data_IF_551064410198
#
_entry.id   IF_551064410198
#
_cell.length_a   1.000
_cell.length_b   1.000
_cell.length_c   1.000
_cell.angle_alpha   90.00
_cell.angle_beta   90.00
_cell.angle_gamma   90.00
#
_symmetry.space_group_name_H-M   'P 1'
#
loop_
_entity.id
_entity.type
_entity.pdbx_description
1 polymer ?
#
# COMPACT_ATOMS: atom_id res chain seq x y z
N UNK A 1 29.22 1.16 0.03
CA UNK A 1 28.32 0.50 -0.63
C UNK A 1 27.25 1.62 -0.95
N UNK A 2 27.32 2.11 -1.93
CA UNK A 2 26.80 3.70 -2.25
C UNK A 2 26.17 3.90 -3.25
N UNK A 3 25.46 3.07 -4.11
CA UNK A 3 24.98 3.29 -5.48
C UNK A 3 23.31 3.25 -5.17
N UNK A 4 23.14 2.94 -3.89
CA UNK A 4 20.74 2.56 -4.30
C UNK A 4 20.84 4.15 -4.22
N UNK A 5 20.97 5.49 -3.06
CA UNK A 5 21.00 6.53 -3.26
C UNK A 5 20.58 7.91 -4.14
N UNK A 6 21.45 7.56 -5.26
CA UNK A 6 21.29 8.88 -5.92
C UNK A 6 20.33 8.30 -7.19
N UNK A 7 20.14 6.65 -7.41
CA UNK A 7 18.90 6.34 -8.15
C UNK A 7 17.60 6.60 -7.98
N UNK A 8 17.69 6.62 -6.76
CA UNK A 8 16.02 7.24 -6.14
C UNK A 8 15.88 8.49 -6.41
N UNK A 9 16.80 9.26 -5.72
CA UNK A 9 16.88 10.77 -5.68
C UNK A 9 16.51 11.39 -7.28
N UNK A 10 17.53 10.53 -8.36
CA UNK A 10 17.48 11.04 -9.81
C UNK A 10 15.81 10.46 -10.47
N UNK A 11 15.30 9.73 -10.18
CA UNK A 11 14.36 8.96 -10.06
C UNK A 11 12.89 9.99 -9.28
N UNK A 12 13.37 10.75 -8.41
CA UNK A 12 12.21 11.37 -8.06
C UNK A 12 12.48 12.98 -8.69
N UNK A 13 13.51 13.43 -8.95
CA UNK A 13 13.74 14.70 -9.55
C UNK A 13 13.71 14.98 -10.89
N UNK A 14 13.32 13.34 -11.82
CA UNK A 14 13.09 13.43 -13.21
C UNK A 14 11.32 13.04 -13.32
N UNK A 15 10.40 12.80 -12.20
CA UNK A 15 9.51 12.59 -12.18
C UNK A 15 8.39 13.65 -11.69
N UNK A 16 9.32 14.84 -11.06
CA UNK A 16 9.10 16.53 -10.42
C UNK A 16 9.45 17.66 -11.63
N UNK A 17 10.39 16.69 -12.71
CA UNK A 17 10.10 17.81 -13.93
C UNK A 17 9.34 17.29 -14.89
N UNK A 18 8.93 15.91 -14.97
CA UNK A 18 7.42 15.42 -15.65
C UNK A 18 6.55 16.20 -15.13
N UNK A 19 6.07 16.17 -13.61
CA UNK A 19 4.98 16.80 -13.58
C UNK A 19 4.97 18.34 -14.08
N UNK A 20 6.19 18.83 -14.20
CA UNK A 20 6.07 20.74 -14.47
C UNK A 20 5.21 20.28 -15.55
N UNK A 21 5.38 19.47 -16.68
CA UNK A 21 4.64 19.39 -18.05
C UNK A 21 3.45 19.03 -18.38
N UNK A 22 2.75 18.82 -17.21
CA UNK A 22 1.28 18.50 -17.35
C UNK A 22 0.33 19.74 -16.86
N UNK A 23 -0.83 19.69 -17.90
CA UNK A 23 -1.35 20.81 -18.02
C UNK A 23 -2.50 20.55 -17.28
N UNK A 24 -3.49 19.04 -17.43
CA UNK A 24 -4.24 18.53 -17.11
C UNK A 24 -4.66 18.59 -15.28
N UNK A 25 -5.36 19.18 -14.43
CA UNK A 25 -5.40 19.27 -13.38
C UNK A 25 -5.27 17.25 -12.12
N UNK A 26 -6.27 17.07 -13.15
CA UNK A 26 -6.74 15.40 -12.67
C UNK A 26 -5.26 14.63 -12.55
N UNK A 27 -4.92 14.83 -14.11
CA UNK A 27 -3.44 13.70 -14.15
C UNK A 27 -1.81 14.45 -13.16
N UNK A 28 -2.03 15.82 -13.07
CA UNK A 28 -1.49 16.34 -12.38
C UNK A 28 -1.64 15.76 -10.99
N UNK A 29 -2.42 15.94 -10.25
CA UNK A 29 -2.85 15.51 -8.77
C UNK A 29 -2.37 13.89 -8.68
N UNK A 30 -2.80 13.13 -9.70
CA UNK A 30 -2.72 11.68 -9.58
C UNK A 30 -1.16 11.32 -9.61
N UNK A 31 -0.05 11.86 -10.54
CA UNK A 31 1.29 12.22 -10.55
C UNK A 31 1.74 12.26 -9.14
N UNK A 32 1.39 13.82 -8.67
CA UNK A 32 1.79 14.32 -7.37
C UNK A 32 1.49 13.15 -6.11
N UNK A 33 0.58 12.60 -5.97
CA UNK A 33 0.22 11.39 -5.40
C UNK A 33 1.10 9.93 -5.39
N UNK A 34 1.77 10.13 -6.67
CA UNK A 34 2.63 8.90 -6.94
C UNK A 34 4.16 9.39 -6.32
N UNK A 35 4.55 11.13 -7.06
CA UNK A 35 5.74 11.21 -6.53
C UNK A 35 5.57 11.13 -5.12
N UNK A 36 4.71 11.84 -4.07
CA UNK A 36 4.98 11.42 -2.78
C UNK A 36 4.93 10.00 -2.46
N UNK A 37 4.25 9.00 -2.55
CA UNK A 37 4.42 7.84 -2.35
C UNK A 37 5.98 7.20 -2.35
N UNK A 38 6.35 7.70 -3.66
CA UNK A 38 8.07 7.16 -4.36
C UNK A 38 9.19 7.52 -3.39
N UNK A 39 8.70 9.14 -2.63
CA UNK A 39 9.28 9.91 -2.28
C UNK A 39 9.76 9.34 -0.63
N UNK A 40 8.60 8.92 -0.24
CA UNK A 40 8.38 8.18 1.46
C UNK A 40 9.13 6.97 1.32
N UNK A 41 8.80 6.14 0.54
CA UNK A 41 9.21 4.55 -0.02
C UNK A 41 10.54 5.04 -0.02
N UNK A 42 11.24 6.09 -0.50
CA UNK A 42 12.76 6.24 -0.50
C UNK A 42 13.78 6.88 0.35
N UNK A 43 12.85 7.28 1.46
CA UNK A 43 13.01 7.82 2.87
C UNK A 43 13.19 6.97 3.99
N UNK A 44 12.20 6.00 3.57
CA UNK A 44 11.86 4.50 4.52
C UNK A 44 13.53 3.47 4.03
N UNK A 45 13.97 3.57 2.69
CA UNK A 45 14.62 2.54 2.42
C UNK A 45 16.53 3.42 3.14
N UNK A 46 16.23 4.29 3.50
CA UNK A 46 17.46 5.40 3.66
C UNK A 46 17.49 4.87 5.08
N UNK A 47 15.83 5.12 5.66
CA UNK A 47 16.24 4.83 7.10
C UNK A 47 16.82 3.78 7.33
N UNK A 48 16.02 2.07 6.37
CA UNK A 48 16.36 0.97 7.33
C UNK A 48 17.84 0.83 6.75
N UNK A 49 18.64 1.45 6.04
CA UNK A 49 19.92 1.29 5.33
C UNK A 49 20.79 2.10 6.80
N UNK A 50 20.55 3.18 6.62
CA UNK A 50 20.73 3.84 7.78
C UNK A 50 20.94 3.07 9.41
N UNK A 51 20.16 2.38 9.86
CA UNK A 51 19.98 1.85 11.37
C UNK A 51 20.70 0.54 11.00
N UNK A 52 21.32 0.80 12.95
CA UNK A 52 22.27 -0.52 13.42
C UNK A 52 21.60 -1.42 14.33
N UNK A 53 20.29 -0.70 14.46
CA UNK A 53 19.13 -1.63 15.75
C UNK A 53 18.33 -2.64 15.08
N UNK A 54 18.36 -3.82 15.67
CA UNK A 54 17.27 -4.97 14.73
C UNK A 54 15.97 -4.61 14.68
N UNK A 55 15.37 -4.23 16.06
CA UNK A 55 14.13 -3.82 16.22
C UNK A 55 13.61 -2.58 15.40
N UNK A 56 14.41 -1.79 15.47
CA UNK A 56 14.22 -0.10 14.16
C UNK A 56 14.45 -0.42 12.89
N UNK A 57 14.79 -1.77 12.35
CA UNK A 57 15.10 -2.21 11.02
C UNK A 57 13.97 -2.72 10.48
N UNK A 58 13.02 -3.84 11.72
CA UNK A 58 12.06 -4.33 11.39
C UNK A 58 10.91 -3.28 11.61
N UNK A 59 10.87 -2.88 12.26
CA UNK A 59 9.89 -1.77 12.86
C UNK A 59 9.47 -0.69 11.03
N UNK A 60 10.72 -0.61 10.38
CA UNK A 60 10.87 0.09 9.32
C UNK A 60 10.84 -0.53 8.01
N UNK A 61 10.90 -1.46 8.16
CA UNK A 61 10.37 -2.60 7.31
C UNK A 61 8.97 -2.97 7.20
N UNK A 62 8.10 -3.34 8.24
CA UNK A 62 6.93 -3.25 8.24
C UNK A 62 6.13 -1.86 8.10
N UNK A 63 6.66 -0.60 8.88
CA UNK A 63 6.41 0.45 7.82
C UNK A 63 6.57 0.76 6.11
N UNK A 64 7.74 0.05 6.00
CA UNK A 64 7.61 0.47 4.33
C UNK A 64 6.90 -0.18 3.64
N UNK A 65 6.12 -1.75 4.16
CA UNK A 65 5.74 -2.63 3.67
C UNK A 65 3.91 -1.71 3.69
N UNK A 66 3.69 -1.38 4.79
CA UNK A 66 2.31 -0.31 5.27
C UNK A 66 2.31 0.66 4.28
N UNK A 67 3.32 1.19 4.11
CA UNK A 67 3.36 2.42 3.17
C UNK A 67 3.00 1.93 1.83
N UNK A 68 4.09 1.25 1.43
CA UNK A 68 3.54 0.62 -0.29
C UNK A 68 2.28 -0.06 -0.44
N UNK A 69 1.60 -0.43 0.66
CA UNK A 69 0.24 -1.02 0.30
C UNK A 69 -0.61 0.38 -0.35
N UNK A 70 -0.21 1.34 1.08
CA UNK A 70 -1.40 2.66 0.89
C UNK A 70 -1.13 3.61 -0.52
N UNK A 71 0.23 3.53 -0.93
CA UNK A 71 0.64 4.23 -2.20
C UNK A 71 0.08 3.02 -3.47
N UNK A 72 0.11 1.74 -3.24
CA UNK A 72 -0.76 1.31 -3.96
C UNK A 72 -2.33 1.24 -4.21
N UNK A 73 -2.46 1.28 -2.95
CA UNK A 73 -4.22 1.74 -3.34
C UNK A 73 -4.68 3.21 -3.73
N UNK A 74 -3.51 4.15 -3.41
CA UNK A 74 -3.83 5.85 -3.90
C UNK A 74 -3.81 5.62 -4.88
N UNK A 75 -2.77 5.29 -5.49
CA UNK A 75 -2.49 4.89 -7.25
C UNK A 75 -3.74 4.68 -7.78
N UNK A 76 -4.39 3.75 -7.55
CA UNK A 76 -5.24 3.16 -7.83
C UNK A 76 -6.80 4.04 -8.13
N UNK A 77 -7.30 4.46 -6.81
CA UNK A 77 -8.08 5.18 -6.31
C UNK A 77 -8.18 6.56 -6.61
N UNK A 78 -7.05 7.29 -6.90
CA UNK A 78 -6.96 8.43 -7.29
C UNK A 78 -6.95 8.95 -8.75
N UNK A 79 -7.13 7.97 -9.49
CA UNK A 79 -7.56 7.84 -11.21
C UNK A 79 -9.42 7.78 -11.33
N UNK A 80 -9.60 8.81 -11.55
CA UNK A 80 -11.37 9.46 -11.51
C UNK A 80 -12.04 7.97 -12.40
N UNK A 81 -11.68 7.89 -13.47
CA UNK A 81 -12.13 7.21 -14.64
C UNK A 81 -12.24 5.46 -14.25
N UNK A 82 -10.85 5.33 -13.22
CA UNK A 82 -10.98 3.70 -12.78
C UNK A 82 -11.71 3.85 -11.90
N UNK A 83 -11.72 4.57 -10.80
CA UNK A 83 -13.09 4.56 -9.71
C UNK A 83 -14.25 4.94 -9.99
N UNK A 84 -14.67 5.59 -10.78
CA UNK A 84 -16.09 5.67 -11.49
C UNK A 84 -16.51 4.10 -11.89
N UNK A 85 -15.77 3.73 -12.84
CA UNK A 85 -15.69 2.16 -13.30
C UNK A 85 -16.11 1.31 -12.70
N UNK A 86 -15.09 1.52 -11.47
CA UNK A 86 -15.63 0.52 -10.26
C UNK A 86 -16.64 0.46 -9.79
N UNK A 87 -17.25 1.41 -9.35
CA UNK A 87 -18.10 1.86 -8.66
C UNK A 87 -19.58 1.43 -9.66
N UNK A 88 -19.58 1.96 -10.72
CA UNK A 88 -20.44 1.45 -11.51
C UNK A 88 -21.09 0.19 -12.01
N UNK A 89 -20.08 -0.47 -12.03
CA UNK A 89 -20.32 -1.92 -12.56
C UNK A 89 -19.28 -3.51 -12.16
N UNK A 90 -19.04 -2.74 -10.43
CA UNK A 90 -18.67 -4.14 -9.74
C UNK A 90 -20.01 -5.05 -9.23
N UNK A 91 -20.17 -6.01 -9.71
CA UNK A 91 -21.17 -7.15 -9.61
C UNK A 91 -22.14 -7.19 -11.23
N UNK A 92 -21.69 -6.46 -12.16
CA UNK A 92 -22.38 -6.63 -13.22
C UNK A 92 -21.30 -6.97 -14.68
N UNK A 93 -20.41 -6.66 -14.44
CA UNK A 93 -19.18 -7.27 -15.33
C UNK A 93 -17.47 -7.92 -14.12
N UNK A 94 -17.60 -9.60 -14.44
CA UNK A 94 -17.16 -10.05 -14.03
C UNK A 94 -15.56 -9.49 -14.02
N UNK A 95 -14.65 -8.94 -14.69
CA UNK A 95 -13.63 -8.34 -14.67
C UNK A 95 -13.47 -6.90 -13.55
N UNK A 96 -14.39 -6.20 -13.74
CA UNK A 96 -14.76 -5.24 -12.49
C UNK A 96 -14.62 -5.84 -11.89
N UNK A 97 -15.57 -6.78 -11.17
CA UNK A 97 -15.22 -8.00 -9.98
C UNK A 97 -13.94 -7.94 -9.29
N UNK A 98 -12.98 -8.40 -10.61
CA UNK A 98 -11.62 -8.96 -10.03
C UNK A 98 -10.85 -7.53 -9.84
N UNK A 99 -11.26 -6.29 -10.65
CA UNK A 99 -10.60 -5.31 -10.09
C UNK A 99 -10.50 -4.88 -9.06
N UNK A 100 -11.59 -5.16 -8.62
CA UNK A 100 -12.32 -4.79 -7.02
C UNK A 100 -11.70 -5.30 -6.02
N UNK A 101 -12.01 -7.05 -6.15
CA UNK A 101 -11.20 -7.83 -5.43
C UNK A 101 -9.97 -7.52 -5.22
N UNK A 102 -9.11 -7.19 -6.25
CA UNK A 102 -7.69 -6.60 -6.40
C UNK A 102 -7.26 -5.39 -5.23
N UNK A 103 -8.08 -4.44 -5.54
CA UNK A 103 -7.97 -3.66 -4.61
C UNK A 103 -8.24 -3.91 -2.80
N UNK A 104 -9.43 -4.71 -2.46
CA UNK A 104 -9.54 -5.28 -1.52
C UNK A 104 -8.28 -5.96 -0.81
N UNK A 105 -7.55 -6.66 -1.84
CA UNK A 105 -6.66 -7.27 -1.16
C UNK A 105 -5.20 -6.55 -0.90
N UNK A 106 -5.00 -5.36 -1.34
CA UNK A 106 -4.19 -4.31 -1.41
C UNK A 106 -4.60 -3.80 0.20
N UNK A 107 -5.73 -3.36 0.21
CA UNK A 107 -6.26 -2.83 2.00
C UNK A 107 -6.22 -4.20 3.17
N UNK A 108 -6.07 -5.66 2.39
CA UNK A 108 -5.72 -6.53 3.05
C UNK A 108 -4.15 -6.61 3.49
N UNK A 109 -3.39 -6.92 2.81
CA UNK A 109 -2.04 -6.26 2.67
C UNK A 109 -1.40 -4.88 3.63
N UNK A 110 -2.20 -3.98 3.32
CA UNK A 110 -2.14 -2.72 4.56
C UNK A 110 -2.48 -3.08 5.46
N UNK A 111 -3.52 -3.35 5.44
CA UNK A 111 -4.30 -4.22 7.34
C UNK A 111 -2.95 -5.06 8.02
N UNK A 112 -2.41 -6.22 7.02
CA UNK A 112 -1.98 -7.19 7.51
C UNK A 112 -0.38 -6.61 8.37
N UNK A 113 0.03 -5.11 7.55
CA UNK A 113 1.23 -4.93 7.92
C UNK A 113 1.13 -3.52 8.87
N UNK A 114 -0.06 -3.09 9.05
CA UNK A 114 -0.44 -2.19 10.58
C UNK A 114 -0.28 -3.42 11.48
N UNK A 115 -0.82 -4.41 11.28
CA UNK A 115 -1.00 -5.37 12.85
C UNK A 115 0.47 -5.64 12.94
N UNK A 116 1.20 -5.99 11.92
CA UNK A 116 2.64 -6.46 12.09
C UNK A 116 3.30 -5.26 12.95
N UNK A 117 3.35 -4.12 12.57
CA UNK A 117 3.86 -3.14 13.33
C UNK A 117 3.22 -2.71 14.40
N UNK A 118 2.21 -3.13 14.87
CA UNK A 118 1.51 -3.20 16.52
C UNK A 118 1.91 -4.10 17.53
N UNK A 119 2.99 -5.25 16.42
CA UNK A 119 3.84 -6.19 17.33
C UNK A 119 4.93 -5.88 16.97
N UNK A 120 5.67 -4.50 17.02
CA UNK A 120 6.96 -4.29 15.98
C UNK A 120 8.34 -4.68 17.43
N UNK A 121 7.70 -4.79 18.83
CA UNK A 121 8.62 -5.68 19.96
C UNK A 121 8.45 -6.93 20.55
N UNK A 122 7.21 -7.33 19.72
CA UNK A 122 6.70 -9.02 20.26
C UNK A 122 8.11 -9.65 19.78
N UNK A 123 8.40 -11.04 20.23
CA UNK A 123 9.38 -12.24 20.04
C UNK A 123 8.78 -12.98 18.83
N UNK A 124 7.73 -13.15 19.32
CA UNK A 124 6.24 -14.23 18.60
C UNK A 124 6.01 -13.65 18.19
N UNK A 125 5.49 -13.14 16.57
CA UNK A 125 4.56 -12.41 16.13
C UNK A 125 3.68 -13.03 15.40
N UNK A 126 1.94 -12.84 16.18
CA UNK A 126 1.09 -13.33 15.49
C UNK A 126 0.80 -13.19 13.99
N UNK A 127 0.82 -13.73 13.04
CA UNK A 127 0.71 -13.73 11.54
C UNK A 127 -0.50 -13.80 11.35
N UNK A 128 -1.35 -13.03 10.07
CA UNK A 128 -2.51 -12.72 9.78
C UNK A 128 -2.92 -13.78 8.71
N UNK A 129 -3.76 -14.63 8.27
CA UNK A 129 -3.76 -15.40 7.31
C UNK A 129 -5.21 -14.23 6.48
N UNK A 130 -5.23 -13.19 5.49
CA UNK A 130 -5.97 -12.74 4.97
C UNK A 130 -6.91 -13.33 3.72
N UNK A 131 -6.47 -14.85 3.65
CA UNK A 131 -7.05 -15.32 2.77
C UNK A 131 -8.40 -15.81 3.34
N UNK A 132 -8.34 -16.50 4.49
CA UNK A 132 -9.49 -17.49 5.32
C UNK A 132 -9.89 -15.81 5.93
N UNK A 133 -9.30 -14.93 6.27
CA UNK A 133 -10.92 -13.48 7.09
C UNK A 133 -9.79 -13.90 8.25
N UNK A 134 -10.40 -12.81 9.07
CA UNK A 134 -9.18 -12.95 10.10
C UNK A 134 -10.22 -11.63 11.64
N UNK A 135 -9.98 -11.89 12.57
CA UNK A 135 -10.66 -10.73 13.59
C UNK A 135 -9.49 -10.62 14.62
N UNK A 136 -9.16 -9.91 15.58
CA UNK A 136 -7.85 -9.33 15.94
C UNK A 136 -8.66 -8.44 17.30
N UNK A 137 -8.40 -8.42 18.16
CA UNK A 137 -9.02 -7.34 19.51
C UNK A 137 -7.46 -7.00 20.38
N UNK A 138 -7.71 -5.40 20.08
CA UNK A 138 -6.81 -5.09 20.57
C UNK A 138 -7.57 -3.95 21.69
N UNK A 139 -7.18 -4.44 23.10
CA UNK A 139 -8.07 -3.25 24.13
C UNK A 139 -9.34 -3.80 24.15
N UNK A 140 -9.91 -2.59 23.76
CA UNK A 140 -11.57 -2.65 23.41
C UNK A 140 -12.13 -2.90 22.11
N UNK A 141 -11.31 -2.16 21.09
CA UNK A 141 -11.69 -2.33 19.76
C UNK A 141 -11.20 -4.05 19.17
N UNK A 142 -12.17 -4.16 17.93
CA UNK A 142 -12.71 -5.40 17.50
C UNK A 142 -11.88 -5.11 15.80
N UNK A 143 -11.28 -5.43 15.38
CA UNK A 143 -10.58 -5.04 13.96
C UNK A 143 -11.23 -6.50 13.16
N UNK A 144 -11.48 -6.75 11.88
CA UNK A 144 -11.45 -8.13 11.43
C UNK A 144 -12.16 -7.52 10.13
N UNK A 145 -11.69 -9.16 8.75
CA UNK A 145 -12.31 -8.81 7.75
C UNK A 145 -13.18 -10.47 7.70
N UNK A 146 -14.30 -10.72 6.66
CA UNK A 146 -14.84 -11.49 6.80
C UNK A 146 -14.39 -12.18 5.48
N UNK A 147 -13.80 -12.99 5.05
CA UNK A 147 -13.31 -13.70 3.79
C UNK A 147 -14.67 -13.55 2.79
N UNK A 148 -14.09 -12.97 2.05
CA UNK A 148 -15.43 -12.98 0.60
C UNK A 148 -14.53 -13.99 -0.44
N UNK A 149 -14.77 -15.30 -0.11
CA UNK A 149 -14.36 -16.26 -0.92
C UNK A 149 -15.32 -16.08 -1.89
N UNK A 150 -14.87 -15.89 -3.65
CA UNK A 150 -15.87 -15.89 -4.76
C UNK A 150 -16.97 -17.47 -4.11
N UNK A 151 -17.75 -17.93 -4.28
CA UNK A 151 -18.79 -19.21 -3.86
C UNK A 151 -17.73 -19.70 -5.31
N UNK A 152 -17.25 -20.95 -5.11
CA UNK A 152 -16.53 -21.47 -6.46
C UNK A 152 -17.33 -22.00 -7.54
N UNK A 153 -17.47 -20.95 -8.51
CA UNK A 153 -18.62 -20.88 -9.77
C UNK A 153 -18.30 -22.02 -9.88
N UNK A 154 -19.25 -23.60 -10.03
CA UNK A 154 -19.23 -24.47 -10.23
C UNK A 154 -19.49 -24.63 -11.83
#
# INVERSE_FOLDING_TARGET
MDRCFPEDLEHLRNQIEDLNKVDDPTERVSKLVRIAGDAVSAAFRIAQDSSTLPLQQRALTDLSELHGAIAEAANLLTDPDYFERLISLKGHVPEVMLQHLAVMKIFDKAFCSLFMLMQYDADDRHELDPENGFMITSGSMAYGRASFRPSSIK
#
